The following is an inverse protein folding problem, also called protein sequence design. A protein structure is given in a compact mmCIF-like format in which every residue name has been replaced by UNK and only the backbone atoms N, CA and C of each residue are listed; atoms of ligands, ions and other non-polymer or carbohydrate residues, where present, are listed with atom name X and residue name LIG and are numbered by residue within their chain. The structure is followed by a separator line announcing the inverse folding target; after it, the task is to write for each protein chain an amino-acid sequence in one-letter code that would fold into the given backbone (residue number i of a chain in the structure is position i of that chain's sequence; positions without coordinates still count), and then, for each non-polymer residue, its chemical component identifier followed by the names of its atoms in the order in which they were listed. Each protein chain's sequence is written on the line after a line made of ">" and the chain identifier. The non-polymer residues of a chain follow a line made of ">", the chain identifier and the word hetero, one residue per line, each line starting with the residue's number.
data_IF_516288926138
#
_entry.id   IF_516288926138
#
_cell.length_a   1.000
_cell.length_b   1.000
_cell.length_c   1.000
_cell.angle_alpha   90.00
_cell.angle_beta   90.00
_cell.angle_gamma   90.00
#
_symmetry.space_group_name_H-M   'P 1'
#
loop_
_entity.id
_entity.type
_entity.pdbx_description
1 polymer ?
#
# COMPACT_ATOMS: atom_id res chain seq x y z
N UNK A 1 6.74 -15.58 4.18
CA UNK A 1 5.69 -14.53 3.78
C UNK A 1 6.45 -13.32 4.19
N UNK A 2 6.96 -12.82 4.94
CA UNK A 2 8.07 -11.74 4.85
C UNK A 2 8.94 -11.44 3.97
N UNK A 3 10.19 -12.62 3.68
CA UNK A 3 10.63 -12.73 2.56
C UNK A 3 10.07 -12.26 1.43
N UNK A 4 9.01 -12.90 0.45
CA UNK A 4 8.15 -12.48 -0.47
C UNK A 4 7.76 -11.33 -0.39
N UNK A 5 6.90 -10.11 0.64
CA UNK A 5 6.70 -9.42 0.77
C UNK A 5 8.20 -8.52 0.06
N UNK A 6 9.38 -8.24 0.56
CA UNK A 6 10.70 -7.71 0.87
C UNK A 6 10.94 -7.81 -1.11
N UNK A 7 11.17 -9.04 -1.19
CA UNK A 7 11.09 -9.14 -2.66
C UNK A 7 10.56 -8.66 -3.81
N UNK A 8 9.00 -8.83 -3.70
CA UNK A 8 7.83 -7.73 -4.07
C UNK A 8 7.93 -6.22 -4.18
N UNK A 9 8.46 -5.60 -3.26
CA UNK A 9 8.89 -4.47 -2.95
C UNK A 9 9.99 -3.83 -3.58
N UNK A 10 10.88 -4.57 -3.61
CA UNK A 10 11.88 -4.49 -4.50
C UNK A 10 11.47 -4.33 -6.17
N UNK A 11 11.19 -5.58 -6.02
CA UNK A 11 11.06 -5.83 -7.89
C UNK A 11 9.63 -4.55 -8.44
N UNK A 12 9.25 -4.34 -7.41
CA UNK A 12 8.03 -2.84 -7.92
C UNK A 12 8.71 -1.42 -8.18
N UNK A 13 9.94 -1.40 -6.95
CA UNK A 13 10.88 -0.24 -6.81
C UNK A 13 11.90 -0.05 -7.86
N UNK A 14 12.24 -1.58 -8.75
CA UNK A 14 13.39 -0.94 -9.44
C UNK A 14 13.06 -2.21 -11.39
N UNK A 15 12.30 -3.20 -11.03
CA UNK A 15 11.89 -4.22 -12.09
C UNK A 15 10.79 -3.39 -13.43
N UNK A 16 10.46 -3.75 -14.04
CA UNK A 16 9.70 -3.49 -15.30
C UNK A 16 8.23 -3.55 -14.68
N UNK A 17 7.07 -2.29 -14.49
CA UNK A 17 6.37 -3.14 -14.25
C UNK A 17 5.39 -3.12 -15.69
N UNK A 18 4.64 -4.46 -16.00
CA UNK A 18 3.94 -4.86 -17.04
C UNK A 18 2.73 -3.86 -17.55
N UNK A 19 2.80 -3.42 -18.86
CA UNK A 19 1.61 -2.29 -18.69
C UNK A 19 0.32 -3.59 -18.82
N UNK A 20 -0.43 -3.17 -18.22
CA UNK A 20 -2.05 -4.47 -18.33
C UNK A 20 -2.81 -2.74 -18.99
N UNK A 21 -3.60 -3.82 -20.33
CA UNK A 21 -4.18 -2.68 -21.08
C UNK A 21 -5.86 -2.43 -20.36
N UNK A 22 -6.13 -1.45 -20.08
CA UNK A 22 -7.16 -0.31 -19.39
C UNK A 22 -8.28 0.17 -20.17
N UNK A 23 -8.58 -0.66 -21.45
CA UNK A 23 -9.88 0.31 -21.51
C UNK A 23 -11.21 -0.47 -21.30
N UNK A 24 -10.81 -1.17 -21.27
CA UNK A 24 -12.58 -2.21 -19.89
C UNK A 24 -12.73 -1.59 -18.59
N UNK A 25 -13.66 -1.34 -18.53
CA UNK A 25 -13.99 -1.40 -16.68
C UNK A 25 -14.64 -2.84 -16.25
N UNK A 26 -14.36 -3.76 -16.76
CA UNK A 26 -14.77 -5.28 -16.57
C UNK A 26 -12.81 -5.26 -15.99
N UNK A 27 -11.66 -4.79 -16.54
CA UNK A 27 -10.43 -5.32 -16.69
C UNK A 27 -10.26 -4.53 -15.23
N UNK A 28 -10.95 -3.13 -15.30
CA UNK A 28 -10.27 -2.57 -13.89
C UNK A 28 -11.09 -2.73 -12.92
N UNK A 29 -12.04 -3.69 -13.00
CA UNK A 29 -12.82 -4.44 -12.25
C UNK A 29 -12.20 -5.97 -11.62
N UNK A 30 -11.69 -6.51 -12.48
CA UNK A 30 -10.76 -7.91 -12.10
C UNK A 30 -9.57 -7.73 -11.88
N UNK A 31 -8.94 -7.02 -12.09
CA UNK A 31 -7.69 -6.09 -11.82
C UNK A 31 -8.01 -5.67 -10.37
N UNK A 32 -9.04 -5.11 -9.77
CA UNK A 32 -8.98 -4.76 -8.70
C UNK A 32 -9.65 -6.10 -7.66
N UNK A 33 -9.82 -6.82 -8.20
CA UNK A 33 -10.13 -8.20 -7.57
C UNK A 33 -8.88 -8.77 -7.05
N UNK A 34 -8.12 -9.38 -8.54
CA UNK A 34 -7.44 -10.14 -8.49
C UNK A 34 -6.30 -9.53 -7.15
N UNK A 35 -5.64 -7.69 -7.37
CA UNK A 35 -5.15 -6.64 -6.33
C UNK A 35 -5.26 -7.10 -5.01
N UNK A 36 -6.60 -6.85 -4.95
CA UNK A 36 -7.39 -7.01 -3.21
C UNK A 36 -6.94 -8.65 -2.91
N UNK A 37 -7.04 -10.04 -3.18
CA UNK A 37 -6.62 -11.06 -3.11
C UNK A 37 -5.73 -11.36 -2.77
N UNK A 38 -4.44 -10.70 -3.83
CA UNK A 38 -3.29 -11.02 -3.67
C UNK A 38 -2.67 -10.21 -2.61
N UNK A 39 -3.20 -9.46 -2.43
CA UNK A 39 -2.52 -8.55 -1.19
C UNK A 39 -2.68 -8.91 0.08
N UNK A 40 -3.69 -9.60 0.26
CA UNK A 40 -4.33 -10.45 1.46
C UNK A 40 -2.67 -11.55 2.10
N UNK A 41 -2.43 -12.21 0.91
CA UNK A 41 -1.79 -13.14 0.76
C UNK A 41 -0.02 -12.61 1.36
N UNK A 42 0.68 -11.69 0.38
CA UNK A 42 1.70 -10.77 0.25
C UNK A 42 1.44 -9.76 1.01
N UNK A 43 0.21 -9.53 1.75
CA UNK A 43 0.21 -8.52 2.80
C UNK A 43 1.24 -7.60 2.19
N UNK A 44 1.26 -6.82 0.84
CA UNK A 44 1.44 -6.04 0.36
C UNK A 44 0.81 -5.01 -0.41
N UNK A 45 -0.67 -4.29 0.04
CA UNK A 45 -1.77 -4.21 -0.85
C UNK A 45 -0.95 -2.58 -1.35
N UNK A 46 -0.37 -1.77 -0.35
CA UNK A 46 0.17 -0.72 -0.77
C UNK A 46 1.35 -0.76 -1.94
N UNK A 47 2.09 -1.67 -1.65
CA UNK A 47 2.85 -1.34 -3.43
C UNK A 47 1.95 -2.09 -4.25
N UNK A 48 1.35 -2.76 -4.24
CA UNK A 48 -0.07 -3.21 -5.44
C UNK A 48 -0.45 -2.50 -5.81
N UNK A 49 -1.39 -1.40 -5.19
CA UNK A 49 -1.85 -0.42 -5.48
C UNK A 49 -1.88 0.55 -6.04
N UNK A 50 -0.30 1.15 -5.47
CA UNK A 50 0.22 1.93 -5.76
C UNK A 50 0.54 1.94 -7.50
N UNK A 51 1.81 1.02 -7.62
CA UNK A 51 2.10 0.18 -8.72
C UNK A 51 1.09 -0.16 -9.84
N UNK A 52 -0.18 -0.46 -9.73
CA UNK A 52 -1.11 -0.69 -10.46
C UNK A 52 -1.61 1.03 -10.88
N UNK A 53 -1.70 2.11 -9.84
CA UNK A 53 -2.27 3.29 -10.39
C UNK A 53 -1.35 4.40 -10.77
N UNK A 54 0.35 4.27 -10.71
CA UNK A 54 1.99 4.57 -10.91
C UNK A 54 1.55 4.37 -12.72
N UNK A 55 1.04 3.32 -13.04
CA UNK A 55 0.61 3.61 -14.85
C UNK A 55 -0.15 4.08 -15.43
N UNK A 56 -1.09 4.82 -14.56
CA UNK A 56 -1.99 6.10 -14.97
C UNK A 56 -1.39 7.55 -14.76
N UNK A 57 -0.22 7.71 -14.70
CA UNK A 57 0.40 9.00 -15.07
C UNK A 57 -0.15 10.12 -14.43
N UNK A 58 -0.97 9.62 -12.96
CA UNK A 58 -1.66 10.73 -12.52
C UNK A 58 -0.86 12.49 -11.78
N UNK A 59 -1.35 13.50 -11.38
CA UNK A 59 -0.29 14.53 -10.82
C UNK A 59 -0.20 13.71 -9.33
N UNK A 60 0.44 14.61 -8.42
CA UNK A 60 0.45 13.58 -7.26
C UNK A 60 -0.59 13.84 -6.37
N UNK A 61 -1.19 14.98 -6.53
CA UNK A 61 -2.44 14.91 -5.23
C UNK A 61 -3.65 13.90 -5.62
N UNK A 62 -3.68 14.13 -7.63
CA UNK A 62 -4.61 12.82 -7.50
C UNK A 62 -4.38 11.16 -7.33
N UNK A 63 -2.79 11.00 -7.63
CA UNK A 63 -2.56 9.96 -6.80
C UNK A 63 -2.66 9.63 -5.77
N UNK A 64 -2.34 10.15 -5.40
CA UNK A 64 -2.63 10.41 -3.13
C UNK A 64 -3.70 9.92 -3.05
N UNK A 65 -4.99 10.76 -3.62
CA UNK A 65 -6.59 10.55 -3.26
C UNK A 65 -6.93 9.28 -3.62
N UNK A 66 -6.24 8.81 -4.50
CA UNK A 66 -6.84 8.02 -5.45
C UNK A 66 -6.72 6.59 -4.53
N UNK A 67 -5.34 6.35 -4.15
CA UNK A 67 -4.24 5.55 -3.24
C UNK A 67 -4.96 5.49 -2.45
N UNK A 68 -5.50 6.48 -1.62
CA UNK A 68 -5.82 6.44 -0.32
C UNK A 68 -7.28 5.93 0.39
N UNK A 69 -8.50 6.59 -1.21
CA UNK A 69 -9.68 5.91 -1.39
C UNK A 69 -9.58 4.21 -1.64
N UNK A 70 -8.82 3.81 -2.80
CA UNK A 70 -8.65 2.55 -2.44
C UNK A 70 -8.45 1.75 -1.51
N UNK A 71 -7.31 2.15 -0.87
CA UNK A 71 -6.93 1.53 0.73
C UNK A 71 -8.21 1.72 1.69
N UNK A 72 -8.36 2.47 1.76
CA UNK A 72 -9.84 2.79 2.74
C UNK A 72 -10.71 1.56 2.38
N UNK A 73 -11.41 1.59 1.51
CA UNK A 73 -12.27 0.66 0.80
C UNK A 73 -11.82 -1.15 1.05
N UNK A 74 -11.22 -1.45 0.55
CA UNK A 74 -10.05 -2.45 0.91
C UNK A 74 -9.51 -2.92 2.47
N UNK A 75 -9.53 -1.80 3.13
CA UNK A 75 -9.72 -1.92 4.93
C UNK A 75 -10.71 -2.14 5.18
N UNK A 76 -12.09 -1.46 4.99
CA UNK A 76 -13.15 -1.16 5.40
C UNK A 76 -14.00 -2.45 5.08
N UNK A 77 -13.80 -3.18 3.88
CA UNK A 77 -14.43 -4.94 3.52
C UNK A 77 -13.82 -5.88 4.18
N UNK A 78 -12.63 -5.68 4.57
CA UNK A 78 -11.43 -6.62 5.34
C UNK A 78 -12.24 -6.37 7.04
N UNK A 79 -12.22 -4.98 7.69
CA UNK A 79 -13.52 -5.10 9.25
C UNK A 79 -14.68 -5.67 9.06
N UNK A 80 -15.61 -5.32 7.53
CA UNK A 80 -16.78 -6.08 7.73
C UNK A 80 -16.36 -7.56 7.77
N UNK A 81 -15.58 -8.11 7.05
CA UNK A 81 -15.84 -9.79 7.03
C UNK A 81 -15.14 -10.19 8.13
N UNK A 82 -14.20 -9.43 8.73
CA UNK A 82 -13.80 -9.40 10.14
C UNK A 82 -14.91 -9.28 10.93
N UNK A 83 -15.46 -8.79 10.99
CA UNK A 83 -16.76 -8.53 12.41
C UNK A 83 -17.78 -9.61 12.26
N UNK A 84 -18.13 -10.30 10.90
CA UNK A 84 -19.19 -11.23 10.40
C UNK A 84 -18.33 -12.73 11.38
N UNK A 85 -16.79 -12.37 11.03
CA UNK A 85 -16.25 -13.95 11.66
C UNK A 85 -16.45 -13.95 13.12
N UNK A 86 -16.67 -12.78 13.43
CA UNK A 86 -17.19 -12.86 15.14
C UNK A 86 -15.70 -12.53 15.86
N UNK A 87 -14.96 -11.20 15.10
CA UNK A 87 -13.72 -10.57 15.75
C UNK A 87 -14.15 -9.36 16.62
N UNK A 88 -14.17 -9.43 17.78
CA UNK A 88 -14.34 -8.15 19.10
C UNK A 88 -13.46 -6.88 18.66
N UNK A 89 -14.24 -5.86 17.81
CA UNK A 89 -13.16 -4.75 17.39
C UNK A 89 -13.33 -3.34 18.75
N UNK A 90 -14.40 -4.00 19.83
CA UNK A 90 -14.10 -2.89 20.98
C UNK A 90 -12.98 -3.31 21.74
N UNK A 91 -12.30 -4.42 21.65
CA UNK A 91 -10.99 -4.27 22.56
C UNK A 91 -9.93 -3.23 22.11
N UNK A 92 -10.15 -3.26 20.41
CA UNK A 92 -8.97 -2.70 19.61
C UNK A 92 -9.29 -1.30 19.24
N UNK A 93 -10.83 -0.74 20.10
CA UNK A 93 -11.03 0.44 19.67
C UNK A 93 -10.08 1.85 20.03
N UNK A 94 -9.80 1.91 21.25
CA UNK A 94 -8.44 2.80 21.40
C UNK A 94 -7.38 2.78 20.86
N UNK A 95 -7.02 2.13 20.42
CA UNK A 95 -5.67 1.56 19.42
C UNK A 95 -6.23 1.86 17.72
N UNK A 96 -7.46 1.63 17.80
CA UNK A 96 -7.99 1.99 16.21
C UNK A 96 -8.10 3.41 16.04
N UNK A 97 -8.82 4.37 16.89
CA UNK A 97 -8.73 5.76 16.91
C UNK A 97 -7.48 6.29 17.24
N UNK A 98 -6.56 5.93 17.93
CA UNK A 98 -5.33 6.42 17.53
C UNK A 98 -4.28 6.51 16.41
N UNK A 99 -4.80 4.99 15.78
CA UNK A 99 -4.01 4.80 14.57
C UNK A 99 -4.53 6.15 13.39
N UNK A 100 -6.21 6.36 13.58
CA UNK A 100 -6.86 7.14 12.73
C UNK A 100 -6.39 8.62 13.16
N UNK A 101 -6.15 8.54 13.76
CA UNK A 101 -5.92 10.06 14.80
C UNK A 101 -4.40 10.32 13.93
N UNK A 102 -3.59 9.51 14.24
CA UNK A 102 -1.86 9.31 13.75
C UNK A 102 -1.75 9.60 12.44
N UNK A 103 -2.84 8.46 11.68
CA UNK A 103 -2.57 8.71 10.44
C UNK A 103 -3.25 10.07 9.90
N UNK A 104 -4.11 10.99 10.26
CA UNK A 104 -4.59 11.85 9.51
C UNK A 104 -3.64 12.90 10.05
N UNK A 105 -2.92 13.10 11.03
CA UNK A 105 -1.76 14.16 11.32
C UNK A 105 -1.01 13.42 10.35
N UNK A 106 -0.44 12.50 10.20
CA UNK A 106 0.82 12.32 9.33
C UNK A 106 0.12 12.50 7.34
N UNK A 107 -0.80 12.11 7.40
CA UNK A 107 -1.54 12.37 6.09
C UNK A 107 -1.54 14.08 6.13
N UNK A 108 -2.21 15.41 6.75
CA UNK A 108 -1.81 16.39 6.66
C UNK A 108 -0.06 16.74 6.34
N UNK A 109 0.68 16.40 7.51
CA UNK A 109 1.56 16.85 7.73
C UNK A 109 2.59 16.53 6.22
N UNK A 110 2.56 15.09 5.64
CA UNK A 110 2.41 14.74 4.60
C UNK A 110 2.24 15.82 2.96
N UNK A 111 0.83 16.39 3.03
CA UNK A 111 0.51 16.79 1.97
C UNK A 111 1.01 18.48 2.32
N UNK A 112 1.65 18.91 3.37
CA UNK A 112 2.14 19.91 3.65
C UNK A 112 3.20 19.77 3.03
N UNK A 113 4.21 18.92 3.86
CA UNK A 113 5.83 18.31 2.61
C UNK A 113 5.46 18.16 1.06
N UNK A 114 4.87 17.32 0.89
CA UNK A 114 4.24 17.23 -0.73
C UNK A 114 4.61 18.36 -2.06
N UNK A 115 3.77 19.42 -1.12
CA UNK A 115 3.56 20.63 -1.97
C UNK A 115 4.35 22.00 -1.65
N UNK A 116 5.57 21.50 -1.10
CA UNK A 116 7.10 22.00 -1.21
C UNK A 116 8.37 21.19 -2.17
N UNK A 117 8.33 19.87 -2.13
CA UNK A 117 8.81 19.08 -2.81
C UNK A 117 8.78 18.86 -4.35
N UNK A 118 9.84 19.42 -4.91
CA UNK A 118 9.95 18.82 -6.44
C UNK A 118 9.81 17.82 -6.68
N UNK A 119 8.95 17.26 -7.99
CA UNK A 119 9.17 15.66 -8.68
C UNK A 119 10.33 14.84 -8.27
N UNK A 120 11.35 15.44 -8.71
CA UNK A 120 12.22 14.63 -8.78
C UNK A 120 12.65 13.86 -7.12
N UNK A 121 13.07 14.76 -6.56
CA UNK A 121 13.27 14.77 -4.87
C UNK A 121 12.46 13.92 -4.35
N UNK A 122 10.73 14.09 -4.55
CA UNK A 122 10.19 13.01 -4.57
C UNK A 122 10.07 11.67 -4.96
N UNK A 123 10.32 11.16 -6.08
CA UNK A 123 11.30 10.15 -6.05
C UNK A 123 12.18 9.37 -6.09
N UNK A 124 12.99 9.96 -5.79
CA UNK A 124 14.26 9.71 -5.17
C UNK A 124 13.79 9.31 -3.59
N UNK A 125 13.26 10.56 -2.25
CA UNK A 125 13.31 10.23 -1.10
C UNK A 125 12.14 8.59 -0.80
N UNK A 126 11.01 8.46 -1.91
CA UNK A 126 10.43 7.34 -2.55
C UNK A 126 10.82 6.28 -2.08
N UNK A 127 11.88 6.26 -3.19
CA UNK A 127 12.70 4.98 -3.61
C UNK A 127 13.23 4.82 -2.37
N UNK A 128 14.04 5.66 -1.71
CA UNK A 128 14.92 5.41 -0.67
C UNK A 128 14.24 4.69 0.53
N UNK A 129 12.94 5.19 0.98
CA UNK A 129 12.13 4.55 2.54
C UNK A 129 11.96 3.60 1.81
N UNK A 130 11.51 3.01 0.29
CA UNK A 130 10.96 2.21 0.21
C UNK A 130 11.66 0.81 0.40
N UNK A 131 12.71 0.84 -0.12
CA UNK A 131 14.35 0.55 -0.48
C UNK A 131 14.79 -0.27 1.06
N UNK A 132 14.67 0.62 1.88
CA UNK A 132 14.81 0.43 3.31
C UNK A 132 14.07 -0.45 4.11
N UNK A 133 12.30 -0.15 3.90
CA UNK A 133 11.41 -0.74 4.35
C UNK A 133 11.87 -2.18 3.86
N UNK A 134 11.89 -2.62 2.57
CA UNK A 134 12.10 -3.98 2.04
C UNK A 134 13.24 -4.85 3.07
N UNK A 135 14.41 -3.81 2.93
CA UNK A 135 15.56 -4.36 3.43
C UNK A 135 15.61 -4.77 4.53
N UNK A 136 14.57 -4.25 5.95
CA UNK A 136 14.47 -4.34 6.86
C UNK A 136 13.18 -5.59 6.89
N UNK A 137 11.91 -5.75 5.98
CA UNK A 137 11.25 -6.55 6.04
C UNK A 137 11.76 -8.40 5.30
N UNK A 138 13.24 -7.74 4.61
CA UNK A 138 13.35 -9.53 4.41
C UNK A 138 14.66 -9.72 5.31
N UNK A 139 15.53 -8.49 6.42
CA UNK A 139 15.82 -9.09 7.55
C UNK A 139 15.09 -10.39 8.75
N UNK A 140 13.64 -9.76 9.02
CA UNK A 140 12.92 -9.85 9.88
C UNK A 140 12.35 -11.33 9.08
N UNK A 141 12.49 -11.59 7.63
CA UNK A 141 12.13 -13.03 7.04
C UNK A 141 13.74 -13.82 7.10
N UNK A 142 14.36 -13.60 7.12
CA UNK A 142 15.56 -14.30 7.42
C UNK A 142 15.97 -14.61 8.92
N UNK A 143 15.62 -13.78 9.58
CA UNK A 143 15.42 -14.08 10.99
C UNK A 143 14.65 -15.32 11.53
N UNK A 144 13.79 -15.20 10.69
CA UNK A 144 12.59 -15.91 11.09
C UNK A 144 13.11 -17.82 10.38
N UNK A 145 13.74 -17.87 9.60
CA UNK A 145 14.63 -19.54 8.95
C UNK A 145 15.31 -20.01 9.76
N UNK A 146 16.38 -18.89 10.48
CA UNK A 146 17.93 -19.32 10.79
C UNK A 146 17.09 -19.39 12.40
N UNK A 147 16.13 -19.92 13.13
CA UNK A 147 15.45 -19.94 14.66
C UNK A 147 14.56 -21.23 13.92
#
# INVERSE_FOLDING_TARGET
>A
MKLFVALFVIYLLWGTIPEFNKDSRLGRLLAGVITAFISTFVGASGPLVASYLHINHYDKLKFTATFSSIMTLQHSLKAVVYAGLGFSFWQWLPLTLAMILSGAIGTWLGIKLLKRLSVARFRVIFKVILTLLAIQLAWQGMNVMLI
#
